data_IF_110654201550
#
_entry.id   IF_110654201550
#
_cell.length_a   1.000
_cell.length_b   1.000
_cell.length_c   1.000
_cell.angle_alpha   90.00
_cell.angle_beta   90.00
_cell.angle_gamma   90.00
#
_symmetry.space_group_name_H-M   'P 1'
#
loop_
_entity.id
_entity.type
_entity.pdbx_description
1 polymer ?
#
# COMPACT_ATOMS: atom_id res chain seq x y z
N UNK A 1 9.28 -13.05 -5.19
CA UNK A 1 9.12 -14.43 -5.58
C UNK A 1 9.57 -15.31 -4.74
N UNK A 2 8.79 -16.57 -4.26
CA UNK A 2 9.83 -17.49 -2.89
C UNK A 2 9.14 -18.26 -3.34
N UNK A 3 9.74 -19.78 -2.54
CA UNK A 3 9.37 -21.12 -2.47
C UNK A 3 8.29 -21.13 -2.32
N UNK A 4 7.65 -22.20 -2.45
CA UNK A 4 6.10 -22.84 -1.74
C UNK A 4 6.12 -22.85 -0.36
N UNK A 5 7.19 -23.67 0.24
CA UNK A 5 6.80 -23.95 1.25
C UNK A 5 7.39 -22.90 2.18
N UNK A 6 8.23 -21.71 1.69
CA UNK A 6 7.73 -20.70 2.45
C UNK A 6 6.23 -19.73 2.50
N UNK A 7 5.55 -19.70 1.39
CA UNK A 7 4.37 -19.40 1.06
C UNK A 7 3.43 -19.60 2.56
N UNK A 8 3.46 -21.40 2.65
CA UNK A 8 2.66 -22.06 3.36
C UNK A 8 3.11 -21.96 4.38
N UNK A 9 3.89 -21.57 4.77
CA UNK A 9 4.32 -21.15 6.29
C UNK A 9 3.98 -20.16 6.91
N UNK A 10 3.68 -19.30 5.59
CA UNK A 10 3.60 -17.31 5.72
C UNK A 10 2.38 -17.50 6.17
N UNK A 11 0.95 -18.50 5.37
CA UNK A 11 0.03 -18.64 5.58
C UNK A 11 -0.91 -17.55 4.33
N UNK A 12 -1.95 -17.73 3.91
CA UNK A 12 -2.85 -16.93 2.86
C UNK A 12 -2.91 -15.95 2.61
N UNK A 13 -3.15 -14.77 1.49
CA UNK A 13 -4.08 -13.51 1.78
C UNK A 13 -4.41 -13.54 2.68
N UNK A 14 -4.86 -12.76 3.81
CA UNK A 14 -5.86 -12.43 4.58
C UNK A 14 -6.92 -11.51 3.99
N UNK A 15 -8.34 -12.30 3.64
CA UNK A 15 -9.14 -11.77 2.30
C UNK A 15 -10.21 -11.36 3.19
N UNK A 16 -10.14 -10.91 4.26
CA UNK A 16 -10.73 -9.38 5.10
C UNK A 16 -10.49 -8.13 4.28
N UNK A 17 -9.38 -8.11 4.08
CA UNK A 17 -8.58 -6.50 3.09
C UNK A 17 -9.23 -6.44 1.80
N UNK A 18 -9.18 -5.56 1.29
CA UNK A 18 -10.03 -5.20 0.18
C UNK A 18 -9.02 -4.62 -1.06
N UNK A 19 -8.05 -3.46 -0.16
CA UNK A 19 -6.86 -3.14 -1.06
C UNK A 19 -5.55 -3.58 -0.90
N UNK A 20 -5.43 -3.93 0.22
CA UNK A 20 -3.81 -4.10 1.11
C UNK A 20 -3.50 -5.03 1.45
N UNK A 21 -4.41 -6.49 0.96
CA UNK A 21 -3.95 -7.92 0.96
C UNK A 21 -2.21 -8.18 0.71
N UNK A 22 -1.82 -7.77 0.03
CA UNK A 22 -0.70 -7.80 -0.62
C UNK A 22 0.47 -6.98 0.08
N UNK A 23 0.29 -6.18 0.28
CA UNK A 23 1.00 -5.46 1.28
C UNK A 23 0.72 -6.07 3.05
N UNK A 24 -0.16 -6.75 3.58
CA UNK A 24 0.14 -7.28 4.92
C UNK A 24 0.87 -8.32 4.31
N UNK A 25 0.56 -9.05 3.15
CA UNK A 25 1.19 -10.00 3.02
C UNK A 25 3.07 -10.21 3.18
N UNK A 26 3.16 -8.66 2.55
CA UNK A 26 4.52 -8.66 2.37
C UNK A 26 5.79 -8.51 3.98
N UNK A 27 4.26 -7.50 4.18
CA UNK A 27 5.05 -7.29 6.32
C UNK A 27 5.33 -8.34 6.48
N UNK A 28 4.34 -9.52 6.85
CA UNK A 28 4.25 -11.25 6.98
C UNK A 28 5.51 -11.70 6.69
N UNK A 29 5.95 -11.59 5.56
CA UNK A 29 7.49 -12.24 4.73
C UNK A 29 8.69 -11.28 5.52
N UNK A 30 8.55 -10.34 5.81
CA UNK A 30 9.65 -9.03 6.02
C UNK A 30 9.75 -9.70 7.48
N UNK A 31 8.97 -9.74 8.38
CA UNK A 31 9.06 -10.18 9.59
C UNK A 31 9.67 -11.68 9.86
N UNK A 32 9.58 -12.66 8.77
CA UNK A 32 10.46 -13.83 9.09
C UNK A 32 11.75 -13.78 8.06
N UNK A 33 12.19 -13.37 7.19
CA UNK A 33 13.02 -13.18 6.47
C UNK A 33 13.26 -12.02 5.59
N UNK A 34 15.00 -11.99 5.43
CA UNK A 34 15.09 -10.29 4.52
C UNK A 34 14.71 -10.57 3.24
N UNK A 35 14.05 -9.57 2.56
CA UNK A 35 14.27 -9.85 0.92
C UNK A 35 14.99 -9.30 0.28
N UNK A 36 15.39 -10.52 -0.64
CA UNK A 36 16.83 -10.18 -1.64
C UNK A 36 16.15 -8.66 -3.03
N UNK A 37 16.87 -8.36 -2.88
CA UNK A 37 16.62 -7.12 -3.72
C UNK A 37 17.54 -7.38 -5.37
N UNK A 38 16.50 -6.79 -6.32
CA UNK A 38 17.28 -7.55 -7.61
C UNK A 38 17.21 -5.83 -8.17
N UNK A 39 18.42 -5.77 -8.17
CA UNK A 39 18.97 -4.51 -9.22
C UNK A 39 18.70 -4.40 -11.00
N UNK A 40 17.21 -4.76 -10.48
CA UNK A 40 17.19 -5.03 -12.63
C UNK A 40 15.62 -4.95 -12.92
N UNK A 41 14.92 -4.55 -13.89
CA UNK A 41 13.26 -4.30 -14.49
C UNK A 41 13.43 -5.98 -14.17
N UNK A 42 12.24 -6.64 -13.93
CA UNK A 42 11.29 -7.83 -14.01
C UNK A 42 10.20 -7.94 -13.77
N UNK A 43 9.55 -6.70 -14.18
CA UNK A 43 7.55 -6.42 -14.47
C UNK A 43 7.85 -4.96 -15.20
N UNK A 44 6.26 -5.38 -15.26
CA UNK A 44 5.83 -3.92 -16.29
C UNK A 44 4.36 -3.92 -15.97
N UNK A 45 4.40 -3.19 -14.76
CA UNK A 45 2.48 -1.99 -14.68
C UNK A 45 1.82 -1.65 -15.63
N UNK A 46 0.94 -1.98 -16.16
CA UNK A 46 0.01 -1.23 -17.07
C UNK A 46 -1.34 -0.50 -16.13
N UNK A 47 -1.06 0.87 -16.60
CA UNK A 47 -2.41 1.47 -15.72
C UNK A 47 -3.18 1.04 -17.03
N UNK A 48 -4.37 0.82 -15.82
CA UNK A 48 -5.95 0.97 -17.02
C UNK A 48 -6.87 1.85 -16.34
N UNK A 49 -7.60 2.25 -16.88
CA UNK A 49 -8.76 3.27 -16.62
C UNK A 49 -9.83 3.15 -15.10
N UNK A 50 -9.72 1.80 -14.88
CA UNK A 50 -11.01 0.93 -14.34
C UNK A 50 -9.75 0.63 -13.05
N UNK A 51 -8.61 0.86 -12.75
CA UNK A 51 -7.78 0.10 -11.92
C UNK A 51 -8.31 0.84 -10.32
N UNK A 52 -8.61 0.17 -9.74
CA UNK A 52 -8.90 0.40 -8.01
C UNK A 52 -8.04 1.96 -7.83
N UNK A 53 -6.56 2.17 -8.18
CA UNK A 53 -6.05 3.04 -7.95
C UNK A 53 -6.50 4.40 -9.01
N UNK A 54 -7.28 4.49 -9.86
CA UNK A 54 -7.55 5.55 -10.91
C UNK A 54 -8.25 6.34 -10.18
N UNK A 55 -8.91 5.87 -9.36
CA UNK A 55 -9.93 7.17 -8.67
C UNK A 55 -9.10 7.03 -6.90
N UNK A 56 -8.11 8.01 -6.54
CA UNK A 56 -7.85 7.74 -5.34
C UNK A 56 -8.66 7.59 -4.07
N UNK A 57 -9.00 6.63 -3.85
CA UNK A 57 -10.37 6.13 -2.92
C UNK A 57 -9.51 6.30 -1.27
N UNK A 58 -10.06 7.18 -0.66
CA UNK A 58 -9.23 7.02 0.93
C UNK A 58 -9.48 6.09 1.51
N UNK A 59 -10.46 5.10 1.47
CA UNK A 59 -10.25 3.59 1.80
C UNK A 59 -9.28 2.94 1.98
N UNK A 60 -8.46 2.95 0.48
CA UNK A 60 -7.17 2.46 0.26
C UNK A 60 -6.41 2.51 1.56
N UNK A 61 -5.84 4.15 1.33
CA UNK A 61 -4.82 4.52 2.49
C UNK A 61 -5.27 4.28 3.88
N UNK A 62 -6.85 3.94 4.30
CA UNK A 62 -7.31 3.75 5.59
C UNK A 62 -7.32 2.19 5.87
N UNK A 63 -7.23 1.68 4.91
CA UNK A 63 -6.88 0.41 4.80
C UNK A 63 -5.70 -0.10 5.03
N UNK A 64 -4.57 0.72 4.50
CA UNK A 64 -3.15 0.89 4.23
C UNK A 64 -2.83 0.91 5.87
N UNK A 65 -3.08 2.26 6.56
CA UNK A 65 -2.88 2.54 8.00
C UNK A 65 -3.49 1.45 8.56
N UNK A 66 -4.27 1.05 8.84
CA UNK A 66 -4.93 -0.09 9.64
C UNK A 66 -3.80 -1.75 9.57
N UNK A 67 -2.97 -1.93 8.90
CA UNK A 67 -2.23 -2.61 8.28
C UNK A 67 -1.06 -2.41 8.95
N UNK A 68 -0.82 -1.02 8.32
CA UNK A 68 0.70 -0.78 9.04
C UNK A 68 0.77 -0.48 11.01
N UNK A 69 -0.18 -0.49 11.27
CA UNK A 69 -0.45 -0.39 13.04
C UNK A 69 -0.36 -1.52 13.36
N UNK A 70 -0.50 -2.87 12.69
CA UNK A 70 -0.61 -4.33 13.26
C UNK A 70 1.12 -4.49 13.53
N UNK A 71 2.23 -4.13 12.09
CA UNK A 71 3.12 -4.00 12.52
C UNK A 71 4.16 -2.95 13.26
N UNK A 72 4.03 -1.75 13.11
CA UNK A 72 4.43 -0.71 13.94
C UNK A 72 5.01 -0.90 15.38
N UNK A 73 4.16 -2.01 16.13
CA UNK A 73 4.03 -1.43 17.89
C UNK A 73 3.99 -0.33 18.44
N UNK A 74 5.12 -0.26 19.28
CA UNK A 74 4.90 0.65 20.52
C UNK A 74 5.54 1.95 19.13
N UNK A 75 5.58 2.32 18.03
CA UNK A 75 6.67 3.18 17.70
C UNK A 75 5.62 4.29 16.99
N UNK A 76 5.63 5.54 18.12
CA UNK A 76 4.64 6.60 18.01
C UNK A 76 5.23 7.34 16.65
N UNK A 77 6.23 7.91 16.54
CA UNK A 77 6.61 8.59 15.81
C UNK A 77 6.33 8.09 14.42
N UNK A 78 6.58 6.62 14.25
CA UNK A 78 6.46 6.08 12.75
C UNK A 78 4.71 6.10 12.46
N UNK A 79 3.88 6.28 13.56
CA UNK A 79 2.78 6.01 13.79
C UNK A 79 2.40 7.51 12.92
N UNK A 80 2.88 8.25 13.47
CA UNK A 80 2.38 9.90 13.29
C UNK A 80 2.81 10.56 11.72
N UNK A 81 4.20 9.99 10.97
CA UNK A 81 4.89 9.90 10.11
C UNK A 81 3.85 9.27 8.82
N UNK A 82 3.59 8.25 9.44
CA UNK A 82 2.85 7.35 8.66
C UNK A 82 1.26 8.41 8.51
N UNK A 83 1.00 8.28 9.11
CA UNK A 83 -0.34 9.55 8.67
C UNK A 83 -0.12 10.86 8.53
N UNK A 84 0.98 11.47 8.44
CA UNK A 84 1.26 12.83 7.66
C UNK A 84 1.71 12.58 6.50
N UNK A 85 1.54 11.41 6.41
CA UNK A 85 2.05 10.72 4.52
C UNK A 85 0.66 10.34 3.90
N UNK A 86 -0.05 9.76 4.52
CA UNK A 86 -1.38 9.84 4.09
C UNK A 86 -2.30 10.71 3.69
N UNK A 87 -2.20 11.58 4.76
CA UNK A 87 -2.69 13.00 4.83
C UNK A 87 -2.61 13.98 3.54
N UNK A 88 -0.82 13.71 3.51
CA UNK A 88 -0.30 14.91 2.26
C UNK A 88 -0.87 14.32 1.11
N UNK A 89 -0.66 12.83 0.61
CA UNK A 89 -0.93 12.37 -0.82
C UNK A 89 -2.37 12.52 -1.06
N UNK A 90 -3.44 13.01 0.05
CA UNK A 90 -4.44 12.87 0.03
C UNK A 90 -5.24 13.86 -0.36
N UNK A 91 -4.49 14.94 0.00
CA UNK A 91 -4.91 16.70 0.10
C UNK A 91 -3.95 16.84 -1.24
N UNK A 92 -3.01 16.69 -1.91
CA UNK A 92 -2.22 16.32 -3.19
C UNK A 92 -2.95 15.95 -4.34
N UNK A 93 -3.98 15.16 -3.99
CA UNK A 93 -4.53 14.38 -5.49
C UNK A 93 -5.98 15.52 -5.41
N UNK A 94 -6.58 16.02 -3.61
CA UNK A 94 -7.44 16.87 -3.89
C UNK A 94 -7.59 17.88 -4.83
N UNK A 95 -5.94 18.64 -4.38
CA UNK A 95 -5.88 20.05 -5.40
C UNK A 95 -5.38 19.94 -6.65
N UNK A 96 -5.02 18.88 -6.98
CA UNK A 96 -5.10 17.93 -8.50
C UNK A 96 -6.20 18.03 -9.11
N UNK A 97 -7.10 17.77 -8.42
CA UNK A 97 -8.94 17.49 -8.90
C UNK A 97 -9.52 18.88 -8.69
N UNK A 98 -8.83 19.75 -8.05
CA UNK A 98 -9.85 21.11 -8.13
C UNK A 98 -8.77 22.28 -9.11
N UNK A 99 -7.30 21.66 -9.13
CA UNK A 99 -7.16 22.49 -10.55
C UNK A 99 -7.70 22.21 -11.69
N UNK A 100 -7.50 20.77 -12.05
CA UNK A 100 -8.05 20.14 -13.36
C UNK A 100 -9.52 20.83 -13.85
N UNK A 101 -10.35 20.87 -12.62
CA UNK A 101 -12.19 21.49 -12.69
C UNK A 101 -11.82 23.07 -12.82
N UNK A 102 -11.29 23.51 -12.49
CA UNK A 102 -10.60 25.32 -12.74
C UNK A 102 -10.19 25.26 -14.06
N UNK A 103 -9.52 24.45 -14.98
CA UNK A 103 -9.02 24.61 -16.05
C UNK A 103 -10.42 24.55 -17.19
N UNK A 104 -11.13 23.36 -16.99
CA UNK A 104 -12.31 22.97 -17.93
C UNK A 104 -13.57 23.74 -17.81
N UNK A 105 -13.52 24.95 -17.27
CA UNK A 105 -14.78 26.05 -16.94
C UNK A 105 -14.05 27.44 -17.37
#
# INVERSE_FOLDING_TARGET
>A
FWRRAFGTAVGPLDETLFYTMDYDLWCRMGRRRDPLILDRVVGRFRFHGGSKSGAVDRRQFDEEYLVALRYLGNDRLGRLIHRAHVEKTVWSYRLMRLVRSARRS
#
